data_IF_547899531542
#
_entry.id   IF_547899531542
#
_cell.length_a   1.000
_cell.length_b   1.000
_cell.length_c   1.000
_cell.angle_alpha   90.00
_cell.angle_beta   90.00
_cell.angle_gamma   90.00
#
_symmetry.space_group_name_H-M   'P 1'
#
loop_
_entity.id
_entity.type
_entity.pdbx_description
1 polymer ?
#
# COMPACT_ATOMS: atom_id res chain seq x y z
N UNK A 1 12.41 18.73 15.69
CA UNK A 1 13.03 17.45 14.46
C UNK A 1 13.06 18.55 13.18
N UNK A 2 13.66 18.27 12.78
CA UNK A 2 14.21 18.36 11.15
C UNK A 2 13.23 17.91 10.53
N UNK A 3 12.74 18.63 9.21
CA UNK A 3 11.90 18.16 8.39
C UNK A 3 12.14 16.97 7.77
N UNK A 4 13.41 16.38 7.57
CA UNK A 4 13.76 15.29 7.20
C UNK A 4 13.87 14.06 8.09
N UNK A 5 13.87 14.14 9.50
CA UNK A 5 13.61 13.32 10.68
C UNK A 5 12.04 12.63 10.53
N UNK A 6 11.27 13.65 10.11
CA UNK A 6 9.72 13.72 9.76
C UNK A 6 9.32 12.69 8.78
N UNK A 7 10.05 13.26 8.13
CA UNK A 7 9.95 12.42 6.25
C UNK A 7 10.34 10.52 6.55
N UNK A 8 11.45 10.38 7.26
CA UNK A 8 12.31 9.31 7.38
C UNK A 8 10.89 8.55 8.08
N UNK A 9 10.44 9.04 9.26
CA UNK A 9 8.96 8.77 10.29
C UNK A 9 8.03 8.16 9.62
N UNK A 10 7.80 8.99 8.49
CA UNK A 10 6.65 9.10 7.65
C UNK A 10 6.59 7.73 6.60
N UNK A 11 7.66 7.60 6.01
CA UNK A 11 8.02 6.66 5.24
C UNK A 11 7.76 5.16 5.88
N UNK A 12 8.48 5.14 6.89
CA UNK A 12 8.72 3.95 7.82
C UNK A 12 7.60 3.47 8.21
N UNK A 13 6.45 4.99 8.62
CA UNK A 13 5.06 4.15 9.15
C UNK A 13 4.44 3.46 7.91
N UNK A 14 4.81 4.54 6.74
CA UNK A 14 3.79 4.47 5.76
C UNK A 14 4.35 2.88 4.77
N UNK A 15 5.58 2.63 5.26
CA UNK A 15 5.92 0.98 4.74
C UNK A 15 5.41 0.04 5.59
N UNK A 16 5.25 0.02 6.87
CA UNK A 16 4.44 -0.41 7.77
C UNK A 16 3.24 -1.10 7.37
N UNK A 17 2.54 0.35 7.70
CA UNK A 17 1.03 -0.10 6.84
C UNK A 17 0.94 -0.53 5.44
N UNK A 18 1.58 -0.14 4.36
CA UNK A 18 2.18 -1.19 3.35
C UNK A 18 1.66 -2.68 3.40
N UNK A 19 2.94 -3.04 4.21
CA UNK A 19 2.92 -4.51 4.24
C UNK A 19 1.93 -4.92 5.38
N UNK A 20 1.23 -4.43 5.98
CA UNK A 20 0.10 -4.95 6.56
C UNK A 20 -1.32 -4.44 6.14
N UNK A 21 -1.39 -3.82 4.67
CA UNK A 21 -2.33 -3.78 3.68
C UNK A 21 -2.06 -5.00 2.58
N UNK A 22 -0.52 -5.76 2.78
CA UNK A 22 -0.29 -6.28 1.48
C UNK A 22 -0.52 -7.72 2.06
N UNK A 23 -0.34 -8.34 3.34
CA UNK A 23 -0.56 -9.16 4.34
C UNK A 23 -2.56 -9.67 4.13
N UNK A 24 -3.07 -8.14 4.18
CA UNK A 24 -4.35 -8.08 4.73
C UNK A 24 -5.18 -8.87 3.38
N UNK A 25 -4.78 -8.09 2.11
CA UNK A 25 -4.98 -8.40 0.72
C UNK A 25 -5.00 -10.16 0.41
N UNK A 26 -3.49 -10.63 0.98
CA UNK A 26 -3.20 -11.63 0.33
C UNK A 26 -3.97 -12.73 1.08
N UNK A 27 -3.86 -12.89 2.12
CA UNK A 27 -5.14 -13.79 3.44
C UNK A 27 -6.41 -13.60 2.97
N UNK A 28 -7.17 -12.64 2.24
CA UNK A 28 -8.46 -12.50 1.83
C UNK A 28 -8.34 -13.13 0.32
N UNK A 29 -7.47 -12.80 -0.49
CA UNK A 29 -7.71 -13.39 -1.58
C UNK A 29 -6.85 -14.57 -2.07
N UNK A 30 -6.39 -15.48 -0.91
CA UNK A 30 -5.96 -16.92 -0.86
C UNK A 30 -7.38 -17.29 0.02
N UNK A 31 -8.13 -16.66 0.90
CA UNK A 31 -9.24 -17.54 1.39
C UNK A 31 -10.24 -17.95 0.27
N UNK A 32 -10.60 -17.05 -0.06
CA UNK A 32 -11.74 -16.49 -1.13
C UNK A 32 -11.45 -17.37 -2.47
N UNK A 33 -9.78 -18.00 -2.43
CA UNK A 33 -9.52 -18.84 -4.18
C UNK A 33 -9.63 -20.19 -3.12
N UNK A 34 -9.28 -20.27 -2.06
CA UNK A 34 -9.69 -21.56 -1.37
C UNK A 34 -11.09 -21.91 -0.92
N UNK A 35 -11.79 -21.23 -0.96
CA UNK A 35 -13.11 -21.52 -1.02
C UNK A 35 -13.74 -21.39 -2.63
N UNK A 36 -13.38 -21.28 -3.06
CA UNK A 36 -13.90 -21.39 -4.72
C UNK A 36 -13.48 -22.24 -5.95
N UNK A 37 -11.83 -22.74 -5.56
CA UNK A 37 -11.32 -23.80 -6.12
C UNK A 37 -10.74 -25.19 -5.21
N UNK A 38 -10.56 -25.95 -5.51
CA UNK A 38 -9.58 -27.43 -4.94
C UNK A 38 -8.05 -26.62 -5.11
N UNK A 39 -7.71 -26.47 -4.00
CA UNK A 39 -6.11 -26.05 -3.65
C UNK A 39 -5.18 -27.13 -3.97
N UNK A 40 -5.73 -28.40 -4.03
CA UNK A 40 -4.85 -29.92 -3.99
C UNK A 40 -4.34 -29.88 -5.37
N UNK A 41 -2.65 -30.46 -5.10
CA UNK A 41 -1.54 -30.41 -6.15
C UNK A 41 -1.34 -29.17 -7.18
N UNK A 42 -1.15 -28.78 -7.92
CA UNK A 42 -0.28 -28.04 -8.95
C UNK A 42 -1.24 -26.53 -8.90
N UNK A 43 -2.11 -26.91 -8.69
CA UNK A 43 -3.37 -25.12 -8.76
C UNK A 43 -3.03 -24.43 -7.79
N UNK A 44 -2.54 -25.02 -6.24
CA UNK A 44 -2.83 -24.46 -5.11
C UNK A 44 -1.39 -23.67 -5.19
N UNK A 45 -0.04 -23.75 -5.77
CA UNK A 45 0.98 -23.32 -5.99
C UNK A 45 0.66 -22.29 -7.23
N UNK A 46 0.18 -22.52 -8.06
CA UNK A 46 0.02 -21.30 -9.08
C UNK A 46 -1.02 -20.08 -8.47
N UNK A 47 -2.11 -20.83 -7.26
CA UNK A 47 -3.29 -19.55 -6.82
C UNK A 47 -2.33 -18.81 -5.75
N UNK A 48 -1.11 -19.99 -4.99
CA UNK A 48 -0.34 -18.94 -3.85
C UNK A 48 0.29 -17.96 -4.82
N UNK A 49 1.06 -18.19 -5.94
CA UNK A 49 1.75 -16.91 -6.49
C UNK A 49 0.69 -15.96 -6.92
N UNK A 50 -0.32 -16.14 -7.29
CA UNK A 50 -1.27 -14.86 -7.95
C UNK A 50 -1.56 -14.38 -6.88
N UNK A 51 -1.95 -14.68 -5.64
CA UNK A 51 -2.10 -14.35 -4.79
C UNK A 51 -1.69 -13.51 -4.34
N UNK A 52 0.22 -13.49 -4.38
CA UNK A 52 1.07 -12.78 -4.05
C UNK A 52 1.29 -11.53 -4.95
N UNK A 53 1.10 -11.62 -6.02
CA UNK A 53 0.99 -10.76 -7.40
C UNK A 53 -0.16 -9.69 -7.28
N UNK A 54 -0.87 -10.37 -6.81
CA UNK A 54 -2.65 -9.29 -6.43
C UNK A 54 -2.37 -8.70 -5.71
N UNK A 55 -1.73 -9.37 -4.26
CA UNK A 55 -1.86 -9.05 -3.20
C UNK A 55 -0.57 -7.26 -3.27
N UNK A 56 0.47 -7.47 -4.06
CA UNK A 56 1.50 -6.48 -4.32
C UNK A 56 0.81 -4.93 -4.84
N UNK A 57 0.39 -5.41 -6.03
CA UNK A 57 -0.71 -4.76 -7.12
C UNK A 57 -1.73 -4.19 -6.32
N UNK A 58 -2.35 -4.70 -5.49
CA UNK A 58 -3.55 -4.30 -4.43
C UNK A 58 -3.04 -3.48 -3.65
N UNK A 59 -2.37 -3.95 -2.32
CA UNK A 59 -1.40 -3.39 -1.99
C UNK A 59 -1.50 -1.94 -2.06
N UNK A 60 0.04 -1.92 -3.23
CA UNK A 60 0.26 -0.42 -3.93
C UNK A 60 -0.85 0.68 -4.06
N UNK A 61 -2.16 0.32 -4.82
CA UNK A 61 -3.25 1.00 -5.01
C UNK A 61 -3.91 1.11 -3.89
N UNK A 62 -4.05 0.58 -2.59
CA UNK A 62 -5.04 0.83 -1.41
C UNK A 62 -3.97 1.82 -1.13
N UNK A 63 -3.11 1.69 -0.43
CA UNK A 63 -2.03 2.18 0.15
C UNK A 63 -1.71 3.77 -0.64
N UNK A 64 -1.88 3.56 -1.66
CA UNK A 64 -1.89 4.77 -2.46
C UNK A 64 -3.18 5.85 -2.12
N UNK A 65 -3.96 5.23 -2.14
CA UNK A 65 -5.54 6.47 -1.69
C UNK A 65 -5.40 6.49 0.06
N UNK A 66 -4.56 5.43 1.01
CA UNK A 66 -4.97 5.44 2.14
C UNK A 66 -3.92 7.07 2.12
N UNK A 67 -3.07 7.05 1.84
CA UNK A 67 -1.59 8.17 1.96
C UNK A 67 -1.91 9.10 1.43
N UNK A 68 -2.95 9.20 0.14
CA UNK A 68 -3.61 10.43 -0.26
C UNK A 68 -4.89 11.02 0.52
N UNK A 69 -5.51 10.56 0.97
CA UNK A 69 -6.47 11.10 2.19
C UNK A 69 -5.81 11.23 3.77
N UNK A 70 -4.54 10.40 3.94
CA UNK A 70 -3.93 10.80 4.88
C UNK A 70 -3.43 12.34 4.95
N UNK A 71 -2.50 12.42 3.71
CA UNK A 71 -1.91 13.69 3.36
C UNK A 71 -3.30 14.77 3.54
N UNK A 72 -3.76 14.76 2.90
CA UNK A 72 -4.94 16.19 2.51
C UNK A 72 -5.93 16.12 4.29
N UNK A 73 -6.11 14.80 4.95
CA UNK A 73 -7.06 15.02 5.78
C UNK A 73 -5.85 15.55 7.09
N UNK A 74 -4.78 15.29 7.17
CA UNK A 74 -4.10 15.94 8.52
C UNK A 74 -3.19 17.16 8.36
N UNK A 75 -3.04 17.48 7.04
CA UNK A 75 -2.26 18.64 5.94
C UNK A 75 -1.05 18.31 6.85
N UNK A 76 -0.15 17.24 6.06
CA UNK A 76 0.65 16.40 6.26
C UNK A 76 1.94 17.20 4.83
N UNK A 77 1.30 17.77 4.16
CA UNK A 77 2.16 18.80 3.42
C UNK A 77 3.35 19.56 3.56
N UNK A 78 2.80 20.66 4.78
CA UNK A 78 3.53 21.30 5.09
C UNK A 78 4.77 20.96 6.42
N UNK A 79 4.42 19.40 6.88
CA UNK A 79 5.51 18.95 7.82
C UNK A 79 6.22 18.14 6.96
N UNK A 80 5.96 17.78 5.83
CA UNK A 80 6.61 16.79 5.29
C UNK A 80 7.46 17.37 3.96
N UNK A 81 9.06 16.74 3.60
CA UNK A 81 9.75 17.27 2.31
C UNK A 81 8.35 16.76 1.35
N UNK A 82 8.14 17.56 0.09
CA UNK A 82 7.79 17.23 -0.97
C UNK A 82 8.09 16.28 -1.40
N UNK A 83 7.99 14.86 -1.19
CA UNK A 83 8.45 13.82 -1.81
C UNK A 83 7.14 13.43 -3.05
N UNK A 84 5.76 13.08 -2.86
CA UNK A 84 4.14 13.44 -3.36
C UNK A 84 3.50 14.60 -3.86
N UNK A 85 4.02 16.02 -3.53
CA UNK A 85 3.85 17.28 -3.84
C UNK A 85 3.49 17.15 -5.48
N UNK A 86 2.09 16.55 -5.74
CA UNK A 86 2.31 17.40 -7.63
C UNK A 86 2.47 18.62 -7.63
N UNK A 87 3.46 18.98 -8.29
CA UNK A 87 3.76 20.28 -8.79
C UNK A 87 2.43 20.76 -9.26
N UNK A 88 1.63 21.17 -8.45
CA UNK A 88 0.74 21.99 -9.00
C UNK A 88 1.23 22.79 -9.87
N UNK A 89 0.87 22.91 -10.93
CA UNK A 89 1.36 23.84 -11.91
C UNK A 89 1.23 25.37 -11.87
N UNK A 90 2.03 26.02 -11.15
CA UNK A 90 2.02 27.70 -11.36
C UNK A 90 1.20 27.71 -12.70
N UNK A 91 0.08 27.78 -12.85
CA UNK A 91 -0.84 28.46 -13.35
C UNK A 91 -0.29 29.96 -13.12
N UNK A 92 0.91 31.11 -13.61
CA UNK A 92 0.85 31.96 -13.92
C UNK A 92 -0.05 32.92 -15.26
#
# INVERSE_FOLDING_TARGET
>A
MSKQSNTAIFILIATVVNIVIMFAIFILVFVVAGLLFDLNGNLGVIVLGLSFVISIGGSIFIYSKLVNWAVVKFDLEEKLVPIFSRRKGRKK
#
